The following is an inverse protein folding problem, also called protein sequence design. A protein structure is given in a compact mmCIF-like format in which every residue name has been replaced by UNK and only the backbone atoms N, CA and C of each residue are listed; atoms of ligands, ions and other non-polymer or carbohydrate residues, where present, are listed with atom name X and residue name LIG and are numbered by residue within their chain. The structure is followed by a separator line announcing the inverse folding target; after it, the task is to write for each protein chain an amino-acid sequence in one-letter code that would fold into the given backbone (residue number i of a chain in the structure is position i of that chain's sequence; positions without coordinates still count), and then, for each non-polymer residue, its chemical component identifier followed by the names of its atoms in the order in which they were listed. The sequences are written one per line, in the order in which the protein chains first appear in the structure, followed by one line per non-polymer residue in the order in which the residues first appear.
data_IF_012682039607
#
_entry.id   IF_012682039607
#
_cell.length_a   1.000
_cell.length_b   1.000
_cell.length_c   1.000
_cell.angle_alpha   90.00
_cell.angle_beta   90.00
_cell.angle_gamma   90.00
#
_symmetry.space_group_name_H-M   'P 1'
#
loop_
_entity.id
_entity.type
_entity.pdbx_description
1 polymer ?
#
# COMPACT_ATOMS: atom_id res chain seq x y z
N UNK A 1 15.71 18.75 -22.65
CA UNK A 1 15.31 19.91 -23.81
C UNK A 1 13.58 19.91 -23.39
N UNK A 2 13.80 21.56 -23.48
CA UNK A 2 11.80 21.51 -22.95
C UNK A 2 10.94 21.52 -23.80
N UNK A 3 11.24 21.12 -25.23
CA UNK A 3 10.33 20.73 -26.60
C UNK A 3 10.39 19.20 -26.23
N UNK A 4 9.37 18.90 -27.19
CA UNK A 4 9.06 17.22 -26.57
C UNK A 4 7.72 16.56 -26.10
N UNK A 5 7.37 15.68 -26.49
CA UNK A 5 6.28 15.03 -25.09
C UNK A 5 6.45 13.95 -24.48
N UNK A 6 6.19 13.37 -23.81
CA UNK A 6 6.25 11.74 -23.14
C UNK A 6 5.02 11.24 -22.78
N UNK A 7 4.93 10.09 -23.47
CA UNK A 7 3.96 8.84 -23.29
C UNK A 7 3.25 8.67 -21.94
N UNK A 8 2.37 9.09 -21.20
CA UNK A 8 1.97 8.43 -19.61
C UNK A 8 0.81 7.58 -20.41
N UNK A 9 1.19 6.11 -19.95
CA UNK A 9 0.37 5.27 -19.92
C UNK A 9 -0.88 4.95 -18.75
N UNK A 10 -2.26 5.26 -18.86
CA UNK A 10 -3.16 5.47 -17.90
C UNK A 10 -3.45 3.29 -17.52
N UNK A 11 -4.59 3.52 -16.12
CA UNK A 11 -4.39 2.31 -15.74
C UNK A 11 -5.62 1.57 -17.01
N UNK A 12 -6.23 2.53 -17.78
CA UNK A 12 -6.91 1.99 -18.81
C UNK A 12 -6.33 1.38 -19.73
N UNK A 13 -4.86 1.55 -19.87
CA UNK A 13 -3.99 1.58 -20.93
C UNK A 13 -4.37 2.80 -22.16
N UNK A 14 -4.80 3.59 -21.97
CA UNK A 14 -4.93 4.97 -22.89
C UNK A 14 -3.83 5.86 -22.93
N UNK A 15 -2.86 6.13 -23.95
CA UNK A 15 -1.87 7.10 -23.66
C UNK A 15 -2.25 8.39 -23.63
N UNK A 16 -1.46 8.80 -22.97
CA UNK A 16 -1.43 10.43 -22.69
C UNK A 16 -0.07 11.44 -22.99
N UNK A 17 -0.29 12.26 -24.34
CA UNK A 17 1.09 12.80 -24.44
C UNK A 17 1.26 13.77 -23.29
N UNK A 18 2.14 14.20 -22.59
CA UNK A 18 2.52 15.24 -21.74
C UNK A 18 4.01 15.90 -21.96
N UNK A 19 3.50 17.37 -22.05
CA UNK A 19 4.74 17.93 -22.83
C UNK A 19 5.42 18.41 -21.65
N UNK A 20 6.93 18.19 -22.09
CA UNK A 20 7.87 18.35 -21.30
C UNK A 20 8.13 19.81 -20.79
N UNK A 21 7.24 20.68 -21.22
CA UNK A 21 7.56 21.93 -20.66
C UNK A 21 6.42 21.61 -18.98
N UNK A 22 5.28 21.19 -19.05
CA UNK A 22 4.42 20.87 -18.02
C UNK A 22 5.37 19.90 -17.03
N UNK A 23 6.42 18.90 -17.34
CA UNK A 23 7.14 17.96 -16.56
C UNK A 23 8.03 18.73 -16.21
N UNK A 24 8.74 19.66 -16.58
CA UNK A 24 9.70 20.41 -16.30
C UNK A 24 9.30 21.21 -15.06
N UNK A 25 8.30 21.58 -14.19
CA UNK A 25 7.34 22.49 -13.43
C UNK A 25 7.83 22.14 -12.16
N UNK A 26 7.48 20.73 -12.28
CA UNK A 26 7.81 19.98 -10.58
C UNK A 26 9.45 19.95 -10.43
N UNK A 27 10.40 19.59 -11.59
CA UNK A 27 11.71 19.52 -11.37
C UNK A 27 12.37 21.16 -11.07
N UNK A 28 11.90 21.95 -11.35
CA UNK A 28 12.19 23.74 -11.67
C UNK A 28 11.56 23.97 -10.00
N UNK A 29 10.70 23.43 -9.55
CA UNK A 29 10.06 24.06 -7.96
C UNK A 29 11.02 23.89 -6.60
N UNK A 30 11.27 21.98 -7.22
CA UNK A 30 12.47 21.53 -6.50
C UNK A 30 13.74 22.28 -6.08
N UNK A 31 13.85 22.48 -7.26
CA UNK A 31 15.41 23.05 -7.14
C UNK A 31 15.24 24.73 -6.84
N UNK A 32 13.91 25.47 -7.05
CA UNK A 32 13.92 26.49 -5.66
C UNK A 32 13.97 26.05 -4.34
N UNK A 33 12.98 25.28 -4.05
CA UNK A 33 13.08 24.63 -2.88
C UNK A 33 14.17 24.61 -2.32
N UNK A 34 15.07 23.62 -2.89
CA UNK A 34 16.51 23.43 -2.23
C UNK A 34 17.51 24.27 -2.66
N UNK A 35 17.63 25.84 -3.24
CA UNK A 35 17.88 26.85 -3.06
C UNK A 35 17.65 27.60 -1.79
N UNK A 36 16.59 27.30 -1.49
CA UNK A 36 15.73 28.32 -0.34
C UNK A 36 16.25 27.79 1.32
N UNK A 37 16.35 26.46 0.87
CA UNK A 37 16.90 25.53 2.34
C UNK A 37 18.31 25.74 2.31
N UNK A 38 18.92 26.04 0.96
CA UNK A 38 20.44 26.03 1.75
C UNK A 38 20.69 27.63 1.99
N UNK A 39 20.16 28.29 1.76
CA UNK A 39 20.09 29.91 2.54
C UNK A 39 19.42 29.75 3.85
N UNK A 40 18.53 29.15 3.86
CA UNK A 40 18.31 29.14 5.43
C UNK A 40 19.20 27.54 6.69
N UNK A 41 20.05 27.44 5.71
CA UNK A 41 20.80 26.21 6.78
C UNK A 41 21.79 26.68 6.60
N UNK A 42 22.60 28.19 6.41
CA UNK A 42 24.01 28.51 6.03
C UNK A 42 24.72 27.13 5.66
N UNK A 43 24.21 26.42 4.86
CA UNK A 43 24.67 25.43 3.63
C UNK A 43 25.46 26.20 2.60
N UNK A 44 26.91 26.72 3.01
CA UNK A 44 27.71 27.50 1.36
C UNK A 44 27.16 26.95 0.59
N UNK A 45 26.85 28.10 -0.71
CA UNK A 45 26.44 27.80 -2.10
C UNK A 45 28.19 27.56 -2.51
N UNK A 46 28.64 26.48 -2.62
CA UNK A 46 29.93 25.93 -2.88
C UNK A 46 29.63 26.53 -4.77
N UNK A 47 30.22 27.48 -4.93
CA UNK A 47 30.17 28.45 -5.94
C UNK A 47 31.12 27.74 -6.66
N UNK A 48 30.47 26.90 -7.90
CA UNK A 48 31.31 26.44 -9.23
C UNK A 48 32.45 25.16 -9.32
N UNK A 49 32.75 24.95 -8.10
CA UNK A 49 33.99 24.31 -7.83
C UNK A 49 33.48 22.71 -7.53
N UNK A 50 32.25 22.72 -6.62
CA UNK A 50 31.98 21.39 -6.35
C UNK A 50 30.89 21.20 -7.23
N UNK A 51 30.38 20.43 -8.21
CA UNK A 51 29.12 20.51 -9.01
C UNK A 51 28.29 20.43 -8.86
N UNK A 52 27.70 20.39 -7.53
CA UNK A 52 26.54 20.11 -6.52
C UNK A 52 25.17 20.91 -6.84
N UNK A 53 25.96 22.60 -7.17
CA UNK A 53 24.69 23.69 -6.67
C UNK A 53 24.39 23.94 -8.22
N UNK A 54 24.97 24.01 -8.76
CA UNK A 54 24.42 24.06 -10.70
C UNK A 54 22.77 23.93 -11.04
N UNK A 55 21.69 24.65 -11.30
CA UNK A 55 20.80 24.31 -11.71
C UNK A 55 20.66 22.95 -12.34
N UNK A 56 21.78 23.35 -14.00
CA UNK A 56 21.59 21.81 -14.62
C UNK A 56 22.48 20.24 -13.69
N UNK A 57 23.00 20.64 -12.96
CA UNK A 57 23.79 19.34 -12.08
C UNK A 57 22.40 18.97 -11.37
N UNK A 58 21.34 19.74 -10.89
CA UNK A 58 20.44 19.25 -9.90
C UNK A 58 19.33 19.07 -10.70
N UNK A 59 18.99 19.57 -12.09
CA UNK A 59 18.23 19.10 -13.34
C UNK A 59 18.83 18.13 -13.60
N UNK A 60 20.22 17.23 -13.68
CA UNK A 60 20.63 16.20 -14.23
C UNK A 60 20.50 15.08 -12.87
N UNK A 61 20.39 15.62 -11.82
CA UNK A 61 20.58 14.50 -10.61
C UNK A 61 18.85 14.14 -10.42
N UNK A 62 17.79 15.02 -10.53
CA UNK A 62 16.47 14.78 -10.68
C UNK A 62 16.27 13.77 -12.00
N UNK A 63 16.98 13.71 -12.63
CA UNK A 63 16.65 12.98 -14.20
C UNK A 63 17.16 11.43 -13.90
N UNK A 64 18.20 11.25 -13.22
CA UNK A 64 18.83 9.57 -12.60
C UNK A 64 17.86 9.77 -11.19
N UNK A 65 18.05 10.23 -11.11
CA UNK A 65 17.32 9.85 -9.60
C UNK A 65 15.97 10.65 -9.22
N UNK A 66 15.17 9.88 -10.13
CA UNK A 66 13.75 10.46 -9.80
C UNK A 66 13.38 10.65 -8.00
N UNK A 67 12.86 11.62 -7.87
CA UNK A 67 12.63 11.73 -6.27
C UNK A 67 12.00 10.52 -5.59
N UNK A 68 12.42 10.11 -4.64
CA UNK A 68 12.44 8.89 -3.73
C UNK A 68 11.07 9.08 -3.24
N UNK A 69 10.04 8.41 -3.85
CA UNK A 69 8.58 8.77 -2.85
C UNK A 69 9.05 8.75 -1.90
N UNK A 70 8.76 9.52 -0.64
CA UNK A 70 8.84 9.16 0.60
C UNK A 70 7.72 7.63 1.10
N UNK A 71 7.88 7.20 0.62
CA UNK A 71 7.63 5.88 1.54
C UNK A 71 8.06 6.05 2.87
N UNK A 72 7.16 6.61 3.43
CA UNK A 72 7.41 6.53 4.95
C UNK A 72 7.72 5.22 5.23
N UNK A 73 8.64 5.01 6.44
CA UNK A 73 9.13 3.44 6.43
C UNK A 73 8.14 2.62 7.02
N UNK A 74 7.69 1.54 6.27
CA UNK A 74 6.82 0.90 6.95
C UNK A 74 6.37 0.32 8.04
N UNK A 75 6.00 1.11 9.15
CA UNK A 75 5.41 1.21 10.10
C UNK A 75 4.30 0.30 10.22
N UNK A 76 4.23 -0.08 11.25
CA UNK A 76 2.29 -0.83 11.47
C UNK A 76 1.50 0.26 11.63
N UNK A 77 1.41 1.25 11.86
CA UNK A 77 0.91 2.39 11.79
C UNK A 77 0.33 2.98 10.26
N UNK A 78 1.69 3.09 9.41
CA UNK A 78 1.00 3.46 8.14
C UNK A 78 0.03 2.41 7.39
N UNK A 79 0.16 0.68 7.76
CA UNK A 79 -0.86 0.00 7.22
C UNK A 79 -2.68 -0.02 7.47
N UNK A 80 -2.39 0.93 8.82
CA UNK A 80 -3.53 0.82 9.43
C UNK A 80 -3.81 2.01 8.96
N UNK A 81 -3.79 3.28 8.53
CA UNK A 81 -3.97 4.06 8.08
C UNK A 81 -4.43 4.27 6.77
N UNK A 82 -3.62 3.29 5.92
CA UNK A 82 -3.59 3.18 4.50
C UNK A 82 -4.37 2.33 4.28
N UNK A 83 -4.99 1.50 5.39
CA UNK A 83 -6.27 0.30 5.47
C UNK A 83 -7.59 1.60 5.56
N UNK A 84 -7.47 1.96 6.14
CA UNK A 84 -8.79 3.18 6.59
C UNK A 84 -8.81 3.82 5.42
N UNK A 85 -7.91 4.59 4.97
CA UNK A 85 -8.07 5.19 3.73
C UNK A 85 -8.71 4.54 2.03
N UNK A 86 -8.12 2.96 2.14
CA UNK A 86 -8.54 1.98 1.37
C UNK A 86 -9.96 1.70 1.64
N UNK A 87 -11.05 2.10 2.40
CA UNK A 87 -11.93 1.66 2.79
C UNK A 87 -12.67 2.83 2.48
N UNK A 88 -12.65 4.42 2.75
CA UNK A 88 -12.54 5.18 2.36
C UNK A 88 -12.85 4.97 0.42
N UNK A 89 -11.90 5.07 0.07
CA UNK A 89 -11.97 4.85 -1.75
C UNK A 89 -12.53 3.86 -2.14
N UNK A 90 -13.04 2.48 -1.50
CA UNK A 90 -14.09 1.37 -1.79
C UNK A 90 -15.54 2.25 -1.41
N UNK A 91 -15.69 3.10 -0.50
CA UNK A 91 -17.19 3.52 -0.36
C UNK A 91 -17.19 4.26 -1.30
N UNK A 92 -16.21 5.32 -1.60
CA UNK A 92 -16.00 6.08 -3.03
C UNK A 92 -16.82 5.58 -4.01
N UNK A 93 -15.51 4.43 -4.54
CA UNK A 93 -16.03 3.69 -6.06
C UNK A 93 -17.57 3.35 -5.65
N UNK A 94 -18.14 2.28 -4.70
CA UNK A 94 -19.13 1.49 -4.51
C UNK A 94 -20.63 3.09 -4.99
N UNK A 95 -20.41 4.65 -4.35
CA UNK A 95 -21.24 5.31 -4.75
C UNK A 95 -21.01 5.84 -6.23
N UNK A 96 -20.00 5.37 -7.02
CA UNK A 96 -19.74 5.61 -8.45
C UNK A 96 -20.38 4.38 -9.40
N UNK A 97 -20.64 3.38 -8.35
CA UNK A 97 -21.35 1.47 -9.53
C UNK A 97 -22.62 2.06 -10.14
N UNK A 98 -23.07 3.30 -10.30
CA UNK A 98 -24.72 3.04 -10.73
C UNK A 98 -25.39 1.80 -10.13
N UNK A 99 -25.72 1.89 -8.73
CA UNK A 99 -26.46 0.87 -7.79
C UNK A 99 -27.82 1.09 -7.50
N UNK A 100 -28.25 0.20 -7.41
CA UNK A 100 -30.14 0.34 -6.91
C UNK A 100 -29.42 0.46 -5.58
N UNK A 101 -30.29 1.44 -4.99
CA UNK A 101 -30.00 2.42 -3.47
C UNK A 101 -29.76 1.13 -2.61
N UNK A 102 -30.93 0.41 -2.56
CA UNK A 102 -30.76 -1.29 -1.81
C UNK A 102 -29.55 -1.70 -1.57
N UNK A 103 -29.00 -2.32 -2.73
CA UNK A 103 -28.16 -3.00 -3.28
C UNK A 103 -26.78 -1.97 -2.96
N UNK A 104 -26.66 -0.77 -3.18
CA UNK A 104 -25.32 -0.06 -2.33
C UNK A 104 -25.60 0.08 -1.05
N UNK A 105 -26.56 0.74 -0.24
CA UNK A 105 -26.65 0.57 0.85
C UNK A 105 -26.09 -1.08 1.68
N UNK A 106 -26.62 -2.40 0.76
CA UNK A 106 -25.91 -3.51 1.36
C UNK A 106 -24.74 -3.43 1.04
N UNK A 107 -24.07 -3.18 0.14
CA UNK A 107 -22.60 -3.03 -0.16
C UNK A 107 -21.88 -2.13 0.84
N UNK A 108 -22.41 -0.98 1.25
CA UNK A 108 -21.61 -0.12 2.34
C UNK A 108 -21.81 -0.54 3.37
N UNK A 109 -22.67 -1.12 3.88
CA UNK A 109 -23.13 -2.03 5.21
C UNK A 109 -21.76 -3.49 4.99
N UNK A 110 -21.97 -4.32 4.36
CA UNK A 110 -20.77 -4.94 4.37
C UNK A 110 -19.36 -4.78 3.80
N UNK A 111 -19.14 -3.95 3.63
CA UNK A 111 -17.91 -2.96 3.42
C UNK A 111 -17.66 -2.26 5.05
N UNK A 112 -18.36 -1.73 5.74
CA UNK A 112 -18.29 -1.55 7.22
C UNK A 112 -17.93 -2.51 7.91
N UNK A 113 -18.88 -3.88 8.05
CA UNK A 113 -18.78 -5.18 8.90
C UNK A 113 -17.29 -5.87 8.52
N UNK A 114 -16.93 -5.76 7.21
CA UNK A 114 -15.32 -6.11 6.99
C UNK A 114 -14.62 -5.11 7.57
N UNK A 115 -14.59 -3.77 7.65
CA UNK A 115 -13.49 -3.20 8.22
C UNK A 115 -13.52 -3.03 9.55
N UNK A 116 -14.38 -3.46 10.64
CA UNK A 116 -14.57 -3.95 11.79
C UNK A 116 -14.34 -5.10 11.90
N UNK A 117 -14.04 -6.64 11.07
CA UNK A 117 -13.68 -7.76 10.87
C UNK A 117 -12.31 -7.07 10.98
N UNK A 118 -11.60 -6.85 10.07
CA UNK A 118 -9.94 -6.83 10.17
C UNK A 118 -9.54 -5.99 11.06
N UNK A 119 -10.01 -4.70 11.84
CA UNK A 119 -9.96 -3.96 13.33
C UNK A 119 -9.21 -4.74 14.21
N UNK A 120 -10.48 -5.88 14.41
CA UNK A 120 -10.93 -6.32 15.78
C UNK A 120 -10.53 -7.58 16.26
N UNK A 121 -11.48 -8.32 14.96
CA UNK A 121 -12.07 -9.43 15.06
C UNK A 121 -10.57 -10.56 14.50
N UNK A 122 -10.04 -10.25 13.70
CA UNK A 122 -9.21 -11.02 12.93
C UNK A 122 -7.93 -11.58 13.46
N UNK A 123 -7.32 -10.35 13.70
CA UNK A 123 -6.36 -11.31 14.74
C UNK A 123 -6.37 -12.12 16.17
N UNK A 124 -7.60 -12.16 16.33
CA UNK A 124 -8.66 -12.89 17.65
C UNK A 124 -8.17 -14.36 17.01
N UNK A 125 -8.92 -14.78 15.84
CA UNK A 125 -8.89 -15.67 15.17
C UNK A 125 -7.46 -16.65 14.41
N UNK A 126 -6.32 -15.88 14.54
CA UNK A 126 -5.26 -16.10 13.75
C UNK A 126 -4.37 -17.19 15.13
N UNK A 127 -3.79 -18.07 14.81
CA UNK A 127 -2.94 -19.00 15.72
C UNK A 127 -1.86 -19.93 15.46
N UNK A 128 -0.84 -20.27 15.65
CA UNK A 128 0.59 -20.76 14.68
C UNK A 128 0.12 -21.73 13.45
N UNK A 129 -1.33 -22.55 14.08
CA UNK A 129 -1.60 -23.68 13.16
C UNK A 129 -2.84 -23.74 13.13
N UNK A 130 -3.79 -23.66 11.76
CA UNK A 130 -4.82 -23.39 11.78
C UNK A 130 -6.02 -24.40 10.41
N UNK A 131 -6.37 -24.93 10.56
CA UNK A 131 -7.01 -25.31 9.29
C UNK A 131 -7.52 -24.52 8.13
N UNK A 132 -7.84 -23.23 8.75
CA UNK A 132 -8.53 -21.90 8.06
C UNK A 132 -6.91 -21.62 7.45
N UNK A 133 -7.41 -21.45 6.59
CA UNK A 133 -5.62 -20.82 5.45
C UNK A 133 -5.71 -19.32 6.19
N UNK A 134 -6.77 -18.43 6.32
CA UNK A 134 -6.16 -17.11 6.73
C UNK A 134 -6.07 -16.84 8.43
N UNK A 135 -6.20 -18.07 9.03
CA UNK A 135 -5.86 -18.09 10.50
C UNK A 135 -4.58 -18.89 10.57
N UNK A 136 -3.98 -19.71 10.10
CA UNK A 136 -2.86 -20.14 9.79
C UNK A 136 -1.43 -19.20 9.75
N UNK A 137 -0.75 -19.11 10.60
CA UNK A 137 0.33 -18.18 10.47
C UNK A 137 1.39 -18.64 9.79
N UNK A 138 1.21 -19.85 10.15
CA UNK A 138 2.88 -20.61 9.44
C UNK A 138 2.37 -20.93 7.78
N UNK A 139 0.85 -20.74 7.51
CA UNK A 139 0.99 -21.47 6.57
C UNK A 139 0.88 -19.70 5.39
N UNK A 140 0.18 -18.39 6.59
CA UNK A 140 -0.13 -17.81 5.83
C UNK A 140 1.18 -16.46 5.31
N UNK A 141 2.22 -16.84 7.03
CA UNK A 141 3.31 -16.20 6.28
C UNK A 141 4.29 -17.08 5.36
N UNK A 142 4.13 -18.15 4.74
CA UNK A 142 5.21 -18.73 3.92
C UNK A 142 5.07 -17.88 2.59
N UNK A 143 6.50 -17.73 2.30
CA UNK A 143 6.67 -16.67 1.01
C UNK A 143 7.02 -17.55 0.10
N UNK A 144 7.38 -17.31 -0.94
CA UNK A 144 7.69 -17.82 -2.47
C UNK A 144 8.70 -17.86 -2.31
N UNK A 145 9.51 -17.36 -1.33
CA UNK A 145 11.39 -17.23 -1.89
C UNK A 145 11.73 -18.34 -0.98
N UNK A 146 12.92 -19.25 -1.56
CA UNK A 146 13.10 -20.41 -0.76
C UNK A 146 13.46 -19.97 0.69
N UNK A 147 14.47 -18.87 0.73
CA UNK A 147 15.01 -18.64 1.86
C UNK A 147 13.97 -17.88 3.17
N UNK A 148 13.16 -17.75 2.58
CA UNK A 148 11.71 -17.48 3.82
C UNK A 148 10.43 -18.53 3.85
N UNK A 149 10.75 -19.91 3.17
CA UNK A 149 9.98 -20.79 2.91
C UNK A 149 10.36 -21.91 4.24
N UNK A 150 8.96 -21.65 4.84
CA UNK A 150 8.96 -22.59 6.06
C UNK A 150 8.56 -24.04 5.43
N UNK A 151 8.58 -24.85 6.56
CA UNK A 151 8.58 -26.35 5.96
C UNK A 151 6.55 -26.00 6.06
N UNK A 152 5.88 -26.70 4.90
CA UNK A 152 4.39 -26.61 5.11
C UNK A 152 3.73 -27.15 6.25
N UNK A 153 2.71 -26.69 6.72
CA UNK A 153 2.07 -27.19 7.76
C UNK A 153 1.83 -29.18 7.39
N UNK A 154 1.77 -29.52 8.41
CA UNK A 154 1.13 -31.03 8.72
C UNK A 154 -0.34 -31.25 8.47
N UNK A 155 -0.74 -30.30 8.36
CA UNK A 155 -2.43 -29.77 7.85
C UNK A 155 -3.19 -29.48 6.84
N UNK A 156 -4.14 -29.93 6.32
CA UNK A 156 -4.71 -29.23 5.17
C UNK A 156 -5.32 -27.99 5.23
N UNK A 157 -5.70 -26.80 4.31
CA UNK A 157 -6.03 -25.93 4.25
C UNK A 157 -7.71 -25.63 3.69
N UNK A 158 -8.46 -26.97 3.72
CA UNK A 158 -9.37 -26.54 2.84
C UNK A 158 -10.86 -26.07 3.53
N UNK A 159 -10.77 -25.00 4.36
CA UNK A 159 -11.61 -24.21 5.25
C UNK A 159 -11.43 -22.90 4.62
N UNK A 160 -12.55 -22.17 4.44
CA UNK A 160 -12.77 -20.94 4.57
C UNK A 160 -13.70 -20.41 6.04
N UNK A 161 -13.21 -19.37 6.78
CA UNK A 161 -13.91 -18.72 7.50
C UNK A 161 -15.23 -17.88 7.27
N UNK A 162 -16.11 -18.13 7.11
CA UNK A 162 -17.14 -16.99 6.62
C UNK A 162 -16.65 -15.35 6.50
N UNK A 163 -16.50 -14.93 7.83
CA UNK A 163 -16.16 -13.38 7.36
C UNK A 163 -14.96 -13.21 6.82
N UNK A 164 -13.80 -14.05 6.47
CA UNK A 164 -12.44 -13.96 5.68
C UNK A 164 -12.98 -14.46 4.34
N UNK A 165 -14.13 -15.26 3.87
CA UNK A 165 -14.51 -15.28 2.85
C UNK A 165 -15.34 -13.89 2.19
N UNK A 166 -16.46 -13.01 2.93
CA UNK A 166 -17.14 -12.26 2.94
C UNK A 166 -16.03 -11.05 2.67
N UNK A 167 -15.15 -10.81 3.29
CA UNK A 167 -14.26 -9.98 2.53
C UNK A 167 -13.43 -10.33 0.90
N UNK A 168 -13.23 -11.52 1.45
CA UNK A 168 -12.65 -11.84 -0.43
C UNK A 168 -13.67 -11.49 -1.59
N UNK A 169 -14.90 -12.38 -1.23
CA UNK A 169 -16.20 -12.08 -2.17
C UNK A 169 -16.44 -10.37 -2.23
N UNK A 170 -16.59 -9.78 -1.65
CA UNK A 170 -16.95 -8.22 -1.38
C UNK A 170 -16.06 -7.51 -2.32
N UNK A 171 -14.90 -7.77 -1.79
CA UNK A 171 -13.80 -6.80 -3.01
C UNK A 171 -13.90 -7.64 -4.55
N UNK A 172 -13.93 -8.94 -4.94
CA UNK A 172 -14.28 -9.40 -5.95
C UNK A 172 -15.71 -9.19 -6.62
N UNK A 173 -16.44 -8.36 -6.12
CA UNK A 173 -17.65 -8.16 -6.51
C UNK A 173 -17.44 -6.66 -6.87
N UNK A 174 -17.09 -5.85 -6.12
CA UNK A 174 -16.46 -4.66 -6.25
C UNK A 174 -15.66 -4.51 -7.72
N UNK A 175 -14.81 -4.84 -7.58
CA UNK A 175 -14.01 -5.37 -9.04
C UNK A 175 -14.91 -5.45 -10.40
N UNK A 176 -15.97 -6.82 -10.31
CA UNK A 176 -16.43 -7.27 -11.57
C UNK A 176 -17.26 -5.96 -11.43
N UNK A 177 -18.12 -5.29 -10.23
CA UNK A 177 -19.16 -3.73 -10.96
C UNK A 177 -17.79 -3.13 -11.68
N UNK A 178 -16.76 -2.43 -11.57
CA UNK A 178 -16.21 -1.56 -11.79
C UNK A 178 -15.86 -1.99 -13.22
N UNK A 179 -15.50 -3.55 -13.64
CA UNK A 179 -15.02 -4.19 -14.98
C UNK A 179 -16.51 -3.85 -15.75
N UNK A 180 -17.47 -3.61 -15.98
CA UNK A 180 -19.02 -3.44 -16.16
C UNK A 180 -19.08 -2.17 -16.54
N UNK A 181 -18.63 -1.25 -15.58
CA UNK A 181 -18.52 0.10 -15.96
C UNK A 181 -17.42 0.74 -17.11
N UNK A 182 -16.38 -0.23 -17.69
CA UNK A 182 -15.92 -0.33 -18.41
C UNK A 182 -16.43 0.13 -19.95
N UNK A 183 -17.85 -1.18 -19.71
CA UNK A 183 -18.28 -1.13 -20.83
C UNK A 183 -19.64 -0.31 -21.79
N UNK A 184 -19.71 0.72 -19.95
CA UNK A 184 -20.73 1.55 -20.37
C UNK A 184 -19.92 3.19 -20.96
N UNK A 185 -18.60 3.38 -20.85
CA UNK A 185 -18.16 4.48 -21.84
C UNK A 185 -17.65 5.77 -21.03
N UNK A 186 -17.61 5.90 -19.91
CA UNK A 186 -17.54 6.85 -18.71
C UNK A 186 -16.30 7.22 -19.13
N UNK A 187 -15.56 7.94 -20.06
CA UNK A 187 -14.17 8.71 -20.22
C UNK A 187 -13.56 9.37 -19.55
N UNK A 188 -13.92 9.98 -18.60
CA UNK A 188 -13.70 11.21 -17.40
C UNK A 188 -13.09 10.66 -16.45
N UNK A 189 -13.84 9.73 -15.46
CA UNK A 189 -13.68 9.13 -14.29
C UNK A 189 -13.55 7.86 -14.47
N UNK A 190 -13.55 7.02 -15.39
CA UNK A 190 -13.82 5.42 -15.14
C UNK A 190 -11.48 5.22 -14.27
N UNK A 191 -10.75 5.87 -15.26
CA UNK A 191 -9.59 6.12 -14.81
C UNK A 191 -8.65 6.13 -13.14
N UNK A 192 -10.15 7.21 -12.81
CA UNK A 192 -10.22 7.34 -11.20
C UNK A 192 -10.49 6.60 -10.77
N UNK A 193 -11.35 5.81 -10.84
CA UNK A 193 -12.39 4.44 -10.43
C UNK A 193 -11.56 3.37 -10.29
N UNK A 194 -10.74 2.82 -11.45
CA UNK A 194 -9.83 1.77 -11.34
C UNK A 194 -8.72 2.34 -10.65
N UNK A 195 -8.09 3.26 -10.54
CA UNK A 195 -6.69 3.53 -10.09
C UNK A 195 -6.89 3.25 -8.35
N UNK A 196 -8.29 3.98 -7.96
CA UNK A 196 -8.54 3.84 -6.42
C UNK A 196 -8.91 2.42 -6.16
N UNK A 197 -9.97 1.69 -6.83
CA UNK A 197 -10.53 0.32 -6.93
C UNK A 197 -9.40 -0.44 -6.67
N UNK A 198 -7.84 -0.18 -7.37
CA UNK A 198 -6.92 -1.32 -7.36
C UNK A 198 -5.94 -1.05 -6.28
N UNK A 199 -5.79 0.32 -5.73
CA UNK A 199 -5.16 1.12 -4.64
C UNK A 199 -5.74 0.39 -3.43
N UNK A 200 -7.02 0.77 -3.37
CA UNK A 200 -7.72 0.12 -1.93
C UNK A 200 -7.68 -1.30 -2.10
N UNK A 201 -7.87 -2.10 -2.66
CA UNK A 201 -7.96 -3.37 -2.61
C UNK A 201 -6.32 -4.25 -2.25
N UNK A 202 -5.36 -3.54 -2.83
CA UNK A 202 -4.12 -3.65 -2.53
C UNK A 202 -3.69 -3.42 -0.89
N UNK A 203 -3.88 -2.35 -0.80
CA UNK A 203 -4.09 -1.58 0.74
C UNK A 203 -4.72 -2.31 1.46
N UNK A 204 -5.71 -2.82 1.04
CA UNK A 204 -6.88 -4.12 1.98
C UNK A 204 -6.02 -4.80 2.57
N UNK A 205 -5.13 -5.44 1.70
CA UNK A 205 -4.73 -7.06 1.48
C UNK A 205 -3.19 -6.85 2.64
N UNK A 206 -2.91 -5.78 2.08
CA UNK A 206 -1.71 -5.58 2.59
C UNK A 206 -2.05 -5.47 4.40
N UNK A 207 -3.15 -4.53 4.83
CA UNK A 207 -3.72 -4.52 5.95
C UNK A 207 -3.97 -5.68 6.76
N UNK A 208 -4.32 -6.71 5.80
CA UNK A 208 -4.71 -7.99 6.69
C UNK A 208 -2.87 -8.42 6.52
N UNK A 209 -2.38 -8.39 5.72
CA UNK A 209 -0.89 -9.06 5.95
C UNK A 209 -0.39 -9.00 7.55
N UNK A 210 -0.08 -7.50 7.30
CA UNK A 210 0.27 -6.87 8.59
C UNK A 210 0.13 -7.30 9.87
N UNK A 211 -1.53 -7.76 9.92
CA UNK A 211 -2.07 -8.15 10.86
C UNK A 211 -1.63 -9.31 11.91
N UNK A 212 -1.32 -10.28 10.47
CA UNK A 212 -0.65 -11.34 10.54
C UNK A 212 0.68 -11.50 11.15
N UNK A 213 1.59 -10.41 10.36
CA UNK A 213 3.23 -10.61 10.96
C UNK A 213 2.97 -9.91 12.23
N UNK A 214 1.97 -8.81 13.01
CA UNK A 214 2.01 -8.35 13.84
C UNK A 214 2.15 -9.21 14.84
N UNK A 215 0.80 -10.26 14.68
CA UNK A 215 0.52 -11.47 16.00
C UNK A 215 1.71 -12.03 15.47
N UNK A 216 2.52 -12.55 14.91
CA UNK A 216 3.29 -13.37 15.07
C UNK A 216 4.73 -12.81 15.40
N UNK A 217 4.98 -11.62 15.46
CA UNK A 217 6.28 -10.84 16.25
C UNK A 217 5.55 -10.81 17.67
N UNK A 218 4.18 -10.62 18.16
CA UNK A 218 4.24 -11.26 19.50
C UNK A 218 4.19 -12.14 19.94
N UNK A 219 3.95 -13.02 19.51
CA UNK A 219 3.53 -14.91 19.90
C UNK A 219 5.59 -14.84 19.95
N UNK A 220 6.34 -14.69 18.87
CA UNK A 220 7.84 -14.93 18.90
C UNK A 220 8.34 -14.10 19.86
N UNK A 221 8.03 -12.78 20.20
CA UNK A 221 8.39 -11.97 21.59
C UNK A 221 8.19 -12.69 22.26
N UNK A 222 7.06 -13.34 22.73
CA UNK A 222 6.15 -13.49 24.14
C UNK A 222 7.23 -15.02 24.56
N UNK A 223 7.40 -15.56 23.35
CA UNK A 223 8.28 -17.32 23.61
C UNK A 223 9.44 -16.80 23.53
N UNK A 224 10.43 -15.92 22.89
CA UNK A 224 11.46 -15.74 23.82
C UNK A 224 11.54 -14.83 24.91
N UNK A 225 10.38 -14.11 25.51
CA UNK A 225 10.73 -13.40 26.83
C UNK A 225 10.53 -15.10 27.84
N UNK A 226 9.49 -15.94 27.37
CA UNK A 226 9.39 -17.59 28.52
C UNK A 226 11.14 -17.72 28.39
N UNK A 227 12.06 -17.76 27.82
CA UNK A 227 13.08 -18.57 27.64
C UNK A 227 14.15 -17.62 28.18
N UNK A 228 13.77 -16.72 28.50
CA UNK A 228 15.03 -15.66 29.11
C UNK A 228 15.17 -15.74 30.47
N UNK A 229 16.70 -15.72 31.00
CA UNK A 229 17.22 -16.14 31.95
C UNK A 229 18.42 -14.97 32.40
N UNK A 230 18.53 -15.33 33.58
CA UNK A 230 19.73 -14.18 33.99
C UNK A 230 21.33 -14.04 33.28
N UNK A 231 21.34 -14.83 32.31
CA UNK A 231 22.81 -15.08 31.18
C UNK A 231 21.93 -14.56 29.65
N UNK A 232 20.52 -14.51 29.75
CA UNK A 232 20.46 -13.67 28.42
C UNK A 232 19.76 -12.48 27.82
N UNK A 233 20.16 -11.70 27.08
CA UNK A 233 19.58 -10.38 26.39
C UNK A 233 18.54 -10.47 25.42
N UNK A 234 17.86 -9.38 25.52
CA UNK A 234 16.92 -9.37 23.92
C UNK A 234 17.26 -8.11 23.81
N UNK A 235 17.42 -8.04 22.21
CA UNK A 235 17.93 -6.78 21.59
C UNK A 235 16.26 -7.06 20.80
N UNK A 236 15.58 -5.68 20.91
CA UNK A 236 14.62 -5.41 19.84
C UNK A 236 15.21 -4.23 19.22
N UNK A 237 15.18 -4.48 17.80
CA UNK A 237 15.48 -3.09 16.92
C UNK A 237 14.07 -2.84 16.29
N UNK A 238 13.76 -1.71 16.33
CA UNK A 238 12.78 -1.15 15.80
C UNK A 238 12.97 -0.13 14.96
N UNK A 239 13.03 -0.37 13.95
CA UNK A 239 13.01 0.25 12.05
C UNK A 239 12.05 1.30 12.05
N UNK A 240 11.56 2.17 13.03
CA UNK A 240 10.59 3.16 12.55
C UNK A 240 12.17 4.49 12.42
N UNK A 241 11.95 4.92 10.90
CA UNK A 241 12.52 6.07 10.45
C UNK A 241 11.63 6.89 9.67
#
# INVERSE_FOLDING_TARGET
MPFGEKKMKLPSGKIIPTPNVIRCIAPAAIVMQYDQYCEENDIEKLSCFLLVTCHSTLYRIMQVCPASVQKSMEGLDYFVVEGGRAYEDLLWVVNQLHLFKEEMDQMIKDLSECKQYLKHDFKIHMEEKNDIKDHCMTFYLNDKDLHFKNECCNHQHLSGYPKCLQLSDLLEEIIKRVQILESENIEDMYDEILFKTSNAIDNTVEWKKQIVRSKNQLRTKNHIMSALNGSKAIVMLDWAI
#
